data_IF_824664065396
#
_entry.id   IF_824664065396
#
_cell.length_a   1.000
_cell.length_b   1.000
_cell.length_c   1.000
_cell.angle_alpha   90.00
_cell.angle_beta   90.00
_cell.angle_gamma   90.00
#
_symmetry.space_group_name_H-M   'P 1'
#
loop_
_entity.id
_entity.type
_entity.pdbx_description
1 polymer ?
#
# COMPACT_ATOMS: atom_id res chain seq x y z
N UNK A 1 22.97 26.73 19.72
CA UNK A 1 24.43 27.20 19.16
C UNK A 1 25.55 27.64 20.10
N UNK A 2 26.71 27.26 19.76
CA UNK A 2 27.74 27.49 20.68
C UNK A 2 28.91 28.21 19.74
N UNK A 3 29.71 29.20 20.22
CA UNK A 3 30.56 29.99 19.78
C UNK A 3 31.49 29.43 19.93
N UNK A 4 32.51 28.69 18.63
CA UNK A 4 33.93 28.27 18.63
C UNK A 4 34.94 29.51 18.30
N UNK A 5 34.76 30.31 17.49
CA UNK A 5 35.82 31.07 17.44
C UNK A 5 35.12 32.92 16.83
N UNK A 6 35.55 33.66 17.31
CA UNK A 6 34.93 35.00 17.08
C UNK A 6 35.16 36.56 18.13
N UNK A 7 34.00 37.21 17.21
CA UNK A 7 34.60 38.53 18.33
C UNK A 7 33.06 39.04 18.29
N UNK A 8 32.72 40.04 18.43
CA UNK A 8 31.40 40.95 18.68
C UNK A 8 30.67 41.53 17.25
N UNK A 9 31.37 41.37 16.09
CA UNK A 9 31.10 41.48 14.35
C UNK A 9 31.05 40.14 13.49
N UNK A 10 31.67 39.04 14.17
CA UNK A 10 31.72 37.91 13.56
C UNK A 10 31.86 36.58 14.75
N UNK A 11 30.83 35.74 14.69
CA UNK A 11 31.09 34.27 15.37
C UNK A 11 30.89 32.73 14.04
N UNK A 12 31.86 32.60 13.98
CA UNK A 12 32.27 30.93 13.73
C UNK A 12 31.65 29.92 14.94
N UNK A 13 30.38 29.53 14.32
CA UNK A 13 29.58 28.70 15.23
C UNK A 13 29.45 27.27 15.00
N UNK A 14 29.32 26.13 16.15
CA UNK A 14 28.61 25.08 16.12
C UNK A 14 27.30 25.11 16.44
N UNK A 15 26.34 24.20 15.94
CA UNK A 15 24.84 23.48 16.14
C UNK A 15 24.39 22.36 16.23
N UNK A 16 24.03 21.65 17.39
CA UNK A 16 23.39 20.78 17.56
C UNK A 16 22.03 20.79 18.21
N UNK A 17 21.13 19.73 17.08
CA UNK A 17 19.58 20.04 17.50
C UNK A 17 19.19 18.19 17.87
N UNK A 18 18.35 18.47 18.99
CA UNK A 18 17.58 16.74 18.69
C UNK A 18 16.32 17.09 18.80
N UNK A 19 15.58 16.26 18.14
CA UNK A 19 13.95 16.31 18.22
C UNK A 19 13.44 14.97 18.24
N UNK A 20 12.65 14.45 18.96
CA UNK A 20 11.65 13.15 19.31
C UNK A 20 10.32 13.37 19.30
N UNK A 21 9.53 12.76 18.31
CA UNK A 21 8.34 12.79 18.30
C UNK A 21 7.45 11.17 19.22
N UNK A 22 5.98 11.53 19.44
CA UNK A 22 5.43 10.27 19.84
C UNK A 22 4.31 9.41 18.77
N UNK A 23 5.47 9.84 17.53
CA UNK A 23 5.37 8.80 16.69
C UNK A 23 6.72 7.97 16.14
N UNK A 24 7.32 7.96 17.16
CA UNK A 24 8.61 7.39 17.22
C UNK A 24 9.54 7.79 16.49
N UNK A 25 9.51 9.09 15.56
CA UNK A 25 10.49 9.33 14.78
C UNK A 25 11.28 10.56 15.57
N UNK A 26 12.51 10.90 14.77
CA UNK A 26 13.57 11.66 15.72
C UNK A 26 14.42 11.89 14.40
N UNK A 27 15.01 13.06 14.77
CA UNK A 27 16.16 14.15 14.17
C UNK A 27 17.37 14.22 15.22
N UNK A 28 18.59 13.59 14.75
CA UNK A 28 19.97 14.26 15.42
C UNK A 28 20.43 14.98 14.22
N UNK A 29 20.06 16.69 14.19
CA UNK A 29 21.43 17.24 13.13
C UNK A 29 22.57 17.73 14.36
N UNK A 30 23.80 18.06 13.38
CA UNK A 30 24.65 19.18 13.56
C UNK A 30 25.23 19.95 12.56
N UNK A 31 25.62 21.19 13.03
CA UNK A 31 26.11 21.76 11.86
C UNK A 31 27.11 22.96 12.19
N UNK A 32 27.95 23.45 11.23
CA UNK A 32 28.52 24.50 11.32
C UNK A 32 27.86 25.97 10.47
N UNK A 33 28.64 27.44 11.06
CA UNK A 33 27.80 28.64 10.36
C UNK A 33 29.17 29.74 11.18
N UNK A 34 28.23 30.41 10.11
CA UNK A 34 29.46 32.27 10.37
C UNK A 34 28.42 33.02 10.25
N UNK A 35 28.26 33.93 11.32
CA UNK A 35 28.08 35.62 11.01
C UNK A 35 28.64 36.76 11.41
N UNK A 36 28.44 37.60 10.48
CA UNK A 36 29.12 38.56 10.40
C UNK A 36 28.21 39.79 10.45
N UNK A 37 28.53 40.97 11.26
CA UNK A 37 27.97 42.16 11.14
C UNK A 37 28.67 43.12 10.36
N UNK A 38 27.50 43.59 9.48
CA UNK A 38 27.66 44.23 8.03
C UNK A 38 27.42 45.88 8.36
N UNK A 39 28.26 46.93 7.55
CA UNK A 39 27.72 48.34 8.50
C UNK A 39 27.29 48.09 9.70
N UNK A 40 27.40 47.91 10.82
CA UNK A 40 27.15 47.93 12.07
C UNK A 40 25.56 47.59 12.35
N UNK A 41 24.46 47.08 10.86
CA UNK A 41 23.35 47.11 10.89
C UNK A 41 22.29 46.02 10.69
N UNK A 42 23.50 45.24 10.44
CA UNK A 42 22.93 44.27 9.26
C UNK A 42 23.75 42.68 9.87
N UNK A 43 23.32 41.20 10.18
CA UNK A 43 24.01 40.04 10.21
C UNK A 43 23.98 39.43 9.07
N UNK A 44 24.72 38.97 8.20
CA UNK A 44 24.64 37.89 7.08
C UNK A 44 25.27 36.85 7.99
N UNK A 45 24.23 35.74 7.51
CA UNK A 45 25.37 34.28 7.78
C UNK A 45 24.66 33.42 7.01
N UNK A 46 25.84 32.42 6.94
CA UNK A 46 26.07 31.19 6.12
C UNK A 46 26.26 30.16 6.89
N UNK A 47 25.36 28.69 6.98
CA UNK A 47 25.74 27.73 7.97
C UNK A 47 25.33 25.99 6.78
N UNK A 48 25.68 25.45 7.19
CA UNK A 48 25.56 23.74 6.65
C UNK A 48 25.43 23.07 8.07
N UNK A 49 24.32 21.86 7.72
CA UNK A 49 23.89 20.79 8.41
C UNK A 49 23.86 19.73 7.95
N UNK A 50 24.12 18.56 9.03
CA UNK A 50 24.00 17.05 8.15
C UNK A 50 23.06 16.66 9.42
N UNK A 51 21.77 16.08 8.76
CA UNK A 51 21.07 15.36 9.60
C UNK A 51 20.44 14.11 9.75
N UNK A 52 20.34 13.50 10.42
CA UNK A 52 19.93 11.88 10.47
C UNK A 52 18.69 11.70 11.19
N UNK A 53 17.34 11.54 10.06
CA UNK A 53 16.34 11.30 10.57
C UNK A 53 15.50 9.80 10.34
N UNK A 54 15.55 9.69 11.49
CA UNK A 54 14.41 8.65 11.67
C UNK A 54 12.86 8.75 11.49
N UNK A 55 12.06 8.03 10.55
CA UNK A 55 10.63 8.22 10.07
C UNK A 55 10.08 7.75 11.13
N UNK A 56 8.78 7.72 10.85
CA UNK A 56 7.75 7.53 11.67
C UNK A 56 7.41 5.93 11.83
N UNK A 57 7.99 5.25 10.02
CA UNK A 57 7.90 4.14 9.61
C UNK A 57 9.13 3.06 9.67
N UNK A 58 9.75 3.95 11.07
CA UNK A 58 11.44 3.25 11.28
C UNK A 58 12.34 3.50 10.53
N UNK A 59 12.26 4.35 9.02
CA UNK A 59 13.20 4.36 8.08
C UNK A 59 14.03 5.69 8.74
N UNK A 60 15.49 5.39 8.17
CA UNK A 60 16.44 6.27 8.28
C UNK A 60 16.73 6.90 7.01
N UNK A 61 16.80 8.26 7.33
CA UNK A 61 17.53 9.19 5.98
C UNK A 61 18.08 10.16 6.09
N UNK A 62 19.03 10.35 5.38
CA UNK A 62 20.35 11.31 5.91
C UNK A 62 20.69 12.53 4.52
N UNK A 63 20.23 13.85 5.01
CA UNK A 63 20.44 14.92 4.56
C UNK A 63 21.19 15.77 5.01
N UNK A 64 21.99 16.76 3.68
CA UNK A 64 22.59 17.78 3.71
C UNK A 64 21.66 19.37 3.48
N UNK A 65 21.83 20.16 4.57
CA UNK A 65 21.11 21.61 4.64
C UNK A 65 21.89 22.46 4.62
N UNK A 66 22.04 23.67 3.29
CA UNK A 66 23.00 24.11 3.70
C UNK A 66 21.96 25.72 3.46
N UNK A 67 21.98 26.95 4.15
CA UNK A 67 21.29 27.97 4.44
C UNK A 67 22.15 28.89 4.36
N UNK A 68 21.22 30.30 4.24
CA UNK A 68 21.70 31.49 4.08
C UNK A 68 20.70 32.23 5.17
N UNK A 69 21.23 33.34 5.70
CA UNK A 69 20.39 34.22 6.81
C UNK A 69 20.66 35.94 6.75
N UNK A 70 19.67 36.64 6.70
CA UNK A 70 20.02 38.17 6.69
C UNK A 70 19.16 38.12 8.05
N UNK A 71 19.72 39.27 8.64
CA UNK A 71 19.32 39.86 9.67
C UNK A 71 19.45 41.55 10.02
N UNK A 72 18.89 42.06 10.35
CA UNK A 72 18.87 43.39 11.16
C UNK A 72 18.46 43.68 12.18
N UNK A 73 17.94 44.97 13.23
CA UNK A 73 17.70 45.17 15.07
C UNK A 73 15.97 44.63 14.47
N UNK A 74 15.30 44.45 13.38
CA UNK A 74 13.96 44.62 13.62
C UNK A 74 13.61 43.22 12.69
N UNK A 75 14.27 42.73 11.25
CA UNK A 75 13.64 41.88 10.39
C UNK A 75 14.73 40.62 10.62
N UNK A 76 14.23 39.58 10.00
CA UNK A 76 15.23 38.75 9.49
C UNK A 76 14.35 37.70 8.75
N UNK A 77 15.44 37.00 7.74
CA UNK A 77 14.86 36.00 6.79
C UNK A 77 15.91 35.12 6.27
N UNK A 78 15.38 34.06 6.13
CA UNK A 78 16.07 32.63 6.34
C UNK A 78 15.80 31.74 4.99
N UNK A 79 16.94 31.32 4.34
CA UNK A 79 16.59 30.39 3.55
C UNK A 79 17.66 29.00 3.34
N UNK A 80 17.05 27.86 3.61
CA UNK A 80 17.15 26.62 3.60
C UNK A 80 16.94 25.81 2.25
N UNK A 81 17.61 24.80 2.05
CA UNK A 81 17.96 23.80 1.13
C UNK A 81 17.86 22.64 1.70
N UNK A 82 16.99 21.65 1.40
CA UNK A 82 17.41 19.37 1.76
C UNK A 82 17.76 19.32 0.79
N UNK A 83 18.90 18.35 0.75
CA UNK A 83 19.38 17.18 0.07
C UNK A 83 19.15 15.82 0.42
N UNK A 84 18.52 14.55 0.03
CA UNK A 84 18.60 13.45 0.83
C UNK A 84 19.72 12.68 0.22
N UNK A 85 20.78 12.01 0.87
CA UNK A 85 21.77 11.51 0.58
C UNK A 85 21.56 10.64 0.42
N UNK A 86 22.22 9.42 -0.06
CA UNK A 86 22.07 7.88 -0.39
C UNK A 86 20.35 7.40 -0.73
N UNK A 87 20.02 6.54 -0.28
CA UNK A 87 18.94 5.97 -0.37
C UNK A 87 17.60 6.89 0.02
N UNK A 88 16.95 7.08 -0.89
CA UNK A 88 15.47 8.39 -0.96
C UNK A 88 14.52 7.95 -0.93
N UNK A 89 14.39 6.76 -0.84
CA UNK A 89 13.11 5.45 -0.70
C UNK A 89 13.55 4.41 -0.10
N UNK A 90 12.55 3.55 -0.06
CA UNK A 90 12.67 2.50 1.67
C UNK A 90 11.21 1.42 1.10
N UNK A 91 11.46 0.33 0.30
CA UNK A 91 10.54 -0.56 0.40
C UNK A 91 10.31 -0.85 2.12
N UNK A 92 8.81 -0.71 2.18
CA UNK A 92 8.40 -1.79 3.44
C UNK A 92 7.45 -2.65 3.40
N UNK A 93 6.43 -2.49 2.30
CA UNK A 93 6.20 -4.33 2.03
C UNK A 93 5.80 -4.36 0.09
N UNK A 94 5.53 -5.27 0.07
CA UNK A 94 5.75 -5.74 -1.69
C UNK A 94 4.23 -6.38 -1.36
N UNK A 95 3.29 -5.86 -2.58
CA UNK A 95 1.92 -6.71 -2.37
C UNK A 95 1.61 -7.47 -4.27
N UNK A 96 1.11 -8.34 -4.19
CA UNK A 96 0.34 -8.14 -5.56
C UNK A 96 -0.78 -7.10 -6.20
N UNK A 97 -0.90 -7.00 -7.46
CA UNK A 97 -1.91 -5.81 -7.63
C UNK A 97 -2.96 -6.02 -6.99
N UNK A 98 -3.61 -7.13 -6.55
CA UNK A 98 -4.69 -8.06 -6.30
C UNK A 98 -5.22 -7.36 -4.67
N UNK A 99 -3.62 -7.09 -4.19
CA UNK A 99 -3.78 -7.27 -2.98
C UNK A 99 -3.67 -5.60 -2.47
N UNK A 100 -3.08 -4.75 -3.07
CA UNK A 100 -3.17 -3.17 -3.25
C UNK A 100 -4.79 -3.11 -3.56
N UNK A 101 -5.69 -3.40 -4.29
CA UNK A 101 -6.69 -2.87 -4.93
C UNK A 101 -6.51 -2.22 -6.27
N UNK A 102 -5.48 -2.63 -6.71
CA UNK A 102 -5.34 -2.11 -8.16
C UNK A 102 -5.60 -3.04 -9.31
N UNK A 103 -6.95 -2.40 -9.88
CA UNK A 103 -7.49 -3.76 -11.08
C UNK A 103 -6.74 -3.69 -11.63
N UNK A 104 -6.92 -4.37 -13.04
CA UNK A 104 -6.20 -4.91 -13.91
C UNK A 104 -5.26 -5.08 -13.95
N UNK A 105 -4.50 -5.92 -13.05
CA UNK A 105 -2.77 -6.55 -12.65
C UNK A 105 -2.80 -7.62 -12.57
N UNK A 106 -3.92 -8.51 -12.86
CA UNK A 106 -3.67 -9.99 -13.10
C UNK A 106 -4.01 -9.89 -14.58
N UNK A 107 -2.77 -11.23 -14.84
CA UNK A 107 -3.41 -11.62 -16.66
C UNK A 107 -3.15 -13.19 -16.77
N UNK A 108 -3.21 -13.82 -17.39
CA UNK A 108 -2.51 -15.20 -17.85
C UNK A 108 -1.95 -14.79 -18.89
N UNK A 109 -1.17 -16.20 -19.21
CA UNK A 109 -0.54 -16.42 -20.58
C UNK A 109 0.16 -18.06 -20.14
N UNK A 110 -0.24 -18.93 -21.21
CA UNK A 110 -0.27 -20.13 -21.55
C UNK A 110 -0.99 -21.00 -20.50
N UNK A 111 -0.55 -22.08 -19.79
CA UNK A 111 -1.15 -22.50 -18.26
C UNK A 111 -0.93 -22.08 -17.15
N UNK A 112 -1.06 -19.74 -17.50
CA UNK A 112 -0.41 -19.49 -15.57
C UNK A 112 -1.03 -18.50 -15.99
N UNK A 113 -1.90 -17.91 -14.22
CA UNK A 113 -1.92 -16.78 -14.09
C UNK A 113 -0.90 -15.75 -13.00
N UNK A 114 -0.86 -14.53 -13.48
CA UNK A 114 0.23 -14.13 -13.05
C UNK A 114 -0.65 -12.80 -12.45
N UNK A 115 0.40 -11.56 -11.24
CA UNK A 115 -0.22 -10.96 -11.21
C UNK A 115 1.16 -10.06 -11.10
N UNK A 116 0.82 -8.19 -11.01
CA UNK A 116 2.41 -7.83 -10.72
C UNK A 116 2.05 -7.63 -9.39
N UNK A 117 3.44 -7.02 -9.34
CA UNK A 117 4.18 -6.98 -8.05
C UNK A 117 4.41 -4.85 -7.92
N UNK A 118 3.73 -4.96 -6.71
CA UNK A 118 4.07 -3.39 -6.08
C UNK A 118 4.71 -3.04 -4.81
N UNK A 119 5.90 -2.27 -5.23
CA UNK A 119 6.12 -1.81 -3.49
C UNK A 119 5.99 -0.82 -2.83
N UNK A 120 5.37 -0.77 -1.46
CA UNK A 120 4.97 -0.05 -1.01
C UNK A 120 5.99 0.68 -0.35
N UNK A 121 6.53 2.22 -0.89
CA UNK A 121 8.02 2.38 -0.38
C UNK A 121 7.35 3.65 0.22
N UNK A 122 8.31 4.30 1.39
CA UNK A 122 8.44 5.63 1.88
C UNK A 122 9.60 5.79 1.76
N UNK A 123 9.09 7.93 1.09
CA UNK A 123 10.22 8.74 0.38
C UNK A 123 10.54 9.43 1.06
N UNK A 124 11.29 10.70 0.34
CA UNK A 124 11.93 11.89 0.58
C UNK A 124 12.38 12.80 -0.36
N UNK A 125 12.26 13.81 -0.28
CA UNK A 125 12.58 14.76 -1.44
C UNK A 125 13.61 15.39 -1.10
N UNK A 126 14.37 16.36 -2.19
CA UNK A 126 14.97 17.45 -1.90
C UNK A 126 13.91 18.69 -1.89
N UNK A 127 14.47 20.03 -1.09
CA UNK A 127 13.17 20.63 -1.05
C UNK A 127 14.05 21.87 -0.76
N UNK A 128 12.93 22.67 -0.35
CA UNK A 128 13.89 24.32 0.65
C UNK A 128 12.41 24.54 1.66
N UNK A 129 13.18 25.51 2.17
CA UNK A 129 12.11 26.66 2.72
C UNK A 129 12.43 28.20 3.34
N UNK A 130 11.72 28.75 3.34
CA UNK A 130 12.18 30.12 3.64
C UNK A 130 11.13 31.01 4.64
N UNK A 131 11.71 31.72 5.54
CA UNK A 131 11.23 32.52 6.72
C UNK A 131 11.47 33.92 6.94
N UNK A 132 10.10 34.32 6.95
CA UNK A 132 10.54 36.29 7.22
C UNK A 132 10.23 36.37 8.89
N UNK A 133 10.70 37.04 9.61
CA UNK A 133 10.26 37.62 10.57
C UNK A 133 10.36 38.49 10.77
N UNK A 134 9.54 39.74 11.40
CA UNK A 134 9.98 40.91 12.29
C UNK A 134 9.31 40.74 13.81
N UNK A 135 10.67 41.60 14.48
CA UNK A 135 11.10 41.73 15.88
C UNK A 135 9.69 43.35 15.92
N UNK A 136 9.22 43.27 17.25
CA UNK A 136 8.52 44.84 17.82
C UNK A 136 8.75 45.06 19.08
N UNK A 137 10.02 45.88 19.09
CA UNK A 137 10.46 46.42 20.02
C UNK A 137 9.38 47.14 21.45
N UNK A 138 8.41 47.70 20.56
CA UNK A 138 7.19 48.02 21.25
C UNK A 138 6.16 47.30 22.01
N UNK A 139 6.20 45.73 21.49
CA UNK A 139 5.77 44.79 21.55
C UNK A 139 6.58 43.77 22.69
N UNK A 140 7.48 44.34 23.50
CA UNK A 140 8.34 43.45 24.34
C UNK A 140 9.37 42.59 23.82
N UNK A 141 9.77 43.22 22.49
CA UNK A 141 10.22 42.45 21.33
C UNK A 141 9.67 40.72 20.74
N UNK A 142 7.96 41.29 20.64
CA UNK A 142 7.46 39.66 20.62
C UNK A 142 7.90 39.49 18.92
N UNK A 143 8.19 38.56 18.37
CA UNK A 143 8.63 38.36 16.72
C UNK A 143 6.84 38.02 16.25
N UNK A 144 6.83 38.43 15.10
CA UNK A 144 6.13 37.72 14.01
C UNK A 144 6.34 37.16 12.88
N UNK A 145 6.54 36.13 12.56
CA UNK A 145 7.19 35.40 11.46
C UNK A 145 5.82 34.82 10.40
N UNK A 146 6.33 34.55 9.18
CA UNK A 146 5.43 33.68 8.25
C UNK A 146 6.76 33.03 7.25
N UNK A 147 6.55 31.75 6.98
CA UNK A 147 7.39 30.91 5.57
C UNK A 147 6.44 30.45 5.13
N UNK A 148 7.24 29.40 3.92
CA UNK A 148 6.70 28.82 3.58
C UNK A 148 7.79 27.62 2.70
N UNK A 149 7.49 26.68 2.64
CA UNK A 149 8.38 25.34 2.30
C UNK A 149 7.71 24.43 0.51
N UNK A 150 8.55 23.93 -0.07
CA UNK A 150 8.28 22.90 -0.85
C UNK A 150 9.21 21.70 -1.00
N UNK A 151 8.75 20.45 -1.00
CA UNK A 151 9.51 18.95 -1.15
C UNK A 151 9.08 18.20 -2.18
N UNK A 152 10.09 17.86 -3.13
CA UNK A 152 10.14 16.85 -3.94
C UNK A 152 10.39 15.81 -4.31
N UNK A 153 9.72 14.70 -3.36
CA UNK A 153 9.56 12.98 -3.28
C UNK A 153 9.77 12.57 -4.55
N UNK A 154 10.22 11.29 -4.76
CA UNK A 154 10.37 10.56 -6.61
C UNK A 154 8.96 10.16 -6.41
N UNK A 155 8.49 9.53 -6.49
CA UNK A 155 7.57 8.61 -6.41
C UNK A 155 5.93 9.17 -5.76
N UNK A 156 5.59 10.26 -4.89
CA UNK A 156 4.66 10.66 -4.37
C UNK A 156 4.37 12.36 -4.80
N UNK A 157 3.40 12.87 -5.03
CA UNK A 157 3.14 14.60 -4.62
C UNK A 157 4.12 15.33 -4.21
N UNK A 158 4.21 16.80 -4.61
CA UNK A 158 5.16 17.06 -3.98
C UNK A 158 4.56 17.57 -2.64
N UNK A 159 5.02 18.09 -1.67
CA UNK A 159 4.73 18.05 -0.51
C UNK A 159 5.30 20.23 -0.45
N UNK A 160 4.29 20.98 0.14
CA UNK A 160 3.87 22.65 -0.19
C UNK A 160 2.74 22.99 0.44
N UNK A 161 3.60 24.07 1.46
CA UNK A 161 3.29 24.64 2.75
C UNK A 161 3.59 25.99 3.22
N UNK A 162 2.72 26.64 4.29
CA UNK A 162 2.94 28.04 4.80
C UNK A 162 2.78 27.49 6.13
N UNK A 163 3.57 28.69 6.65
CA UNK A 163 3.92 28.32 8.23
C UNK A 163 3.80 30.30 8.78
N UNK A 164 2.83 30.16 10.15
CA UNK A 164 2.90 31.71 10.63
C UNK A 164 3.14 31.33 11.76
N UNK A 165 3.60 32.38 12.65
CA UNK A 165 3.43 32.21 13.68
C UNK A 165 4.24 33.29 14.74
N UNK A 166 3.82 33.40 15.90
CA UNK A 166 4.34 34.79 17.43
C UNK A 166 5.37 33.61 17.99
N UNK A 167 5.93 34.66 18.36
CA UNK A 167 7.16 34.50 19.32
C UNK A 167 7.30 35.39 20.47
N UNK A 168 6.62 34.98 21.59
CA UNK A 168 6.90 35.98 22.66
C UNK A 168 8.18 35.70 23.69
N UNK A 169 8.62 36.68 24.18
CA UNK A 169 9.57 36.69 25.19
C UNK A 169 9.18 36.47 26.89
N UNK A 170 9.14 36.04 27.46
CA UNK A 170 8.70 35.92 29.19
C UNK A 170 9.30 37.03 29.94
N UNK A 171 8.40 37.14 30.84
CA UNK A 171 9.29 38.47 32.26
C UNK A 171 10.49 37.39 32.50
N UNK A 172 10.25 35.72 32.97
CA UNK A 172 11.52 35.54 33.23
C UNK A 172 12.77 34.96 32.23
N UNK A 173 13.62 35.52 32.56
CA UNK A 173 14.92 35.43 32.09
C UNK A 173 15.14 34.36 31.32
N UNK A 174 15.28 34.65 29.97
CA UNK A 174 15.72 33.25 29.12
C UNK A 174 14.49 32.34 28.46
N UNK A 175 13.45 32.90 28.91
CA UNK A 175 12.50 31.88 28.94
C UNK A 175 11.43 33.01 27.64
N UNK A 176 11.07 32.19 26.61
CA UNK A 176 10.10 32.61 25.49
C UNK A 176 9.29 31.14 25.27
N UNK A 177 7.81 31.98 25.17
CA UNK A 177 6.35 31.23 24.12
C UNK A 177 6.54 31.20 22.90
N UNK A 178 6.45 30.13 21.99
CA UNK A 178 5.82 30.37 20.62
C UNK A 178 4.72 29.34 19.96
N UNK A 179 3.81 30.22 19.29
CA UNK A 179 3.16 29.89 18.63
C UNK A 179 3.05 29.62 17.01
N UNK A 180 2.93 28.20 16.44
CA UNK A 180 2.73 28.14 15.38
C UNK A 180 1.84 27.31 14.42
N UNK A 181 1.78 28.03 13.38
CA UNK A 181 0.20 27.01 12.69
C UNK A 181 1.01 27.09 11.37
N UNK A 182 0.34 25.86 10.87
CA UNK A 182 1.34 25.58 9.47
C UNK A 182 0.27 24.34 8.24
N UNK A 183 0.49 24.94 7.20
CA UNK A 183 -0.68 24.32 6.33
C UNK A 183 -0.29 23.89 5.26
N UNK A 184 -0.58 22.34 4.56
CA UNK A 184 0.25 21.67 3.77
C UNK A 184 -0.55 21.40 2.92
N UNK A 185 -0.71 20.74 1.82
CA UNK A 185 -1.39 20.13 0.83
C UNK A 185 -1.64 18.27 1.13
N UNK A 186 -0.97 17.52 3.10
CA UNK A 186 -0.71 16.43 2.81
C UNK A 186 -1.54 16.59 4.53
N UNK A 187 -0.34 17.14 5.22
CA UNK A 187 -1.06 16.91 7.08
C UNK A 187 -2.08 17.61 6.75
N UNK A 188 -2.95 19.06 6.24
CA UNK A 188 -3.36 20.43 6.66
C UNK A 188 -3.00 20.98 7.85
N UNK A 189 -4.27 21.73 8.47
CA UNK A 189 -3.50 22.41 10.02
C UNK A 189 -2.56 21.18 10.44
N UNK A 190 -1.42 22.13 10.84
CA UNK A 190 -0.49 21.51 12.06
C UNK A 190 -0.34 23.03 12.80
N UNK A 191 -0.83 22.54 14.57
CA UNK A 191 -0.40 23.79 15.33
C UNK A 191 0.48 23.49 16.50
N UNK A 192 1.66 23.97 16.94
CA UNK A 192 2.67 23.73 17.86
C UNK A 192 2.89 25.46 18.65
N UNK A 193 2.57 24.55 19.58
CA UNK A 193 3.30 25.38 21.34
C UNK A 193 4.49 25.25 21.51
N UNK A 194 5.27 25.96 21.58
CA UNK A 194 6.84 25.86 22.05
C UNK A 194 6.87 26.66 23.22
N UNK A 195 7.98 26.31 24.64
CA UNK A 195 8.45 26.33 25.29
C UNK A 195 10.12 26.36 25.25
N UNK A 196 10.11 27.83 25.17
CA UNK A 196 11.98 28.32 24.84
C UNK A 196 12.78 28.30 26.23
N UNK A 197 13.82 27.65 26.40
CA UNK A 197 14.57 27.98 27.60
C UNK A 197 16.37 28.24 27.33
N UNK A 198 16.44 29.44 27.48
CA UNK A 198 18.43 29.51 27.02
C UNK A 198 19.02 29.98 28.37
N UNK A 199 19.82 29.14 28.51
CA UNK A 199 20.94 29.86 29.51
C UNK A 199 22.14 30.16 28.70
N UNK A 200 22.70 31.34 29.23
CA UNK A 200 23.62 31.81 29.24
C UNK A 200 23.60 32.97 28.76
N UNK A 201 22.49 33.45 27.94
CA UNK A 201 22.50 34.42 27.39
C UNK A 201 22.10 35.80 27.65
N UNK A 202 22.92 36.77 26.77
CA UNK A 202 23.19 38.24 27.15
C UNK A 202 21.65 38.85 27.13
N UNK A 203 21.23 39.60 28.43
CA UNK A 203 20.21 40.00 28.65
C UNK A 203 19.00 41.02 27.79
N UNK A 204 18.46 41.03 26.67
CA UNK A 204 18.05 41.37 26.22
C UNK A 204 17.28 42.84 26.28
N UNK A 205 18.12 43.68 26.33
CA UNK A 205 18.06 44.66 27.06
C UNK A 205 17.33 45.84 25.87
N UNK A 206 16.91 47.25 26.61
CA UNK A 206 16.03 47.81 25.78
C UNK A 206 16.52 48.89 24.21
N UNK A 207 17.80 48.32 24.35
CA UNK A 207 18.92 48.68 23.03
C UNK A 207 18.67 47.65 22.44
N UNK A 208 17.94 47.56 20.89
CA UNK A 208 18.07 46.85 19.64
C UNK A 208 19.59 46.71 19.12
N UNK A 209 20.72 45.93 19.95
CA UNK A 209 22.07 46.17 19.81
C UNK A 209 21.67 44.65 18.65
N UNK A 210 22.63 44.80 17.40
CA UNK A 210 22.58 44.18 16.16
C UNK A 210 23.63 43.22 17.12
N UNK A 211 24.35 43.37 17.90
CA UNK A 211 25.04 41.75 18.16
C UNK A 211 24.61 40.63 18.91
N UNK A 212 23.57 41.38 20.19
CA UNK A 212 22.94 40.83 20.69
C UNK A 212 21.73 39.53 19.66
N UNK A 213 21.65 39.92 18.57
CA UNK A 213 21.13 38.46 17.41
C UNK A 213 22.09 37.63 17.01
N UNK A 214 23.33 37.89 17.35
CA UNK A 214 24.55 36.47 16.83
C UNK A 214 24.74 35.42 17.72
N UNK A 215 23.42 34.85 18.59
CA UNK A 215 22.99 33.47 18.59
C UNK A 215 21.98 33.36 18.79
N UNK A 216 20.93 34.07 17.62
CA UNK A 216 19.82 33.60 17.38
C UNK A 216 19.55 32.53 16.79
N UNK A 217 18.62 31.80 17.40
CA UNK A 217 18.37 30.50 16.63
C UNK A 217 17.96 30.45 14.99
N UNK A 218 18.69 29.52 14.44
CA UNK A 218 18.42 29.48 13.09
C UNK A 218 17.21 28.50 13.05
N UNK A 219 16.08 29.08 12.27
CA UNK A 219 14.72 28.80 11.75
C UNK A 219 14.82 27.72 10.90
N UNK A 220 14.54 26.30 10.93
CA UNK A 220 14.82 25.17 9.92
C UNK A 220 13.48 24.55 10.28
N UNK A 221 13.08 23.34 8.93
CA UNK A 221 12.41 22.00 9.35
C UNK A 221 11.04 22.71 9.22
N UNK A 222 10.63 24.09 8.65
CA UNK A 222 8.94 24.19 8.62
C UNK A 222 8.34 23.27 8.19
N UNK A 223 8.74 22.20 7.28
CA UNK A 223 7.89 21.66 6.65
C UNK A 223 7.52 20.14 7.43
N UNK A 224 7.47 20.18 8.60
CA UNK A 224 7.67 19.14 9.81
C UNK A 224 6.92 19.43 11.11
N UNK A 225 6.35 20.15 11.39
CA UNK A 225 5.54 20.42 12.89
C UNK A 225 5.04 19.34 13.56
N UNK A 226 4.77 18.24 12.66
CA UNK A 226 3.38 17.07 13.53
C UNK A 226 4.67 16.03 13.56
N UNK A 227 6.16 15.97 13.35
CA UNK A 227 6.83 14.48 13.63
C UNK A 227 7.68 14.86 14.59
N UNK A 228 8.82 13.90 14.75
CA UNK A 228 9.92 13.86 15.56
C UNK A 228 11.12 13.67 14.28
N UNK A 229 10.82 13.65 12.74
CA UNK A 229 12.09 14.31 12.39
C UNK A 229 11.83 15.76 11.63
N UNK A 230 13.24 15.52 10.99
CA UNK A 230 13.26 17.36 9.92
C UNK A 230 13.58 17.19 9.11
N UNK A 231 12.62 15.90 8.36
CA UNK A 231 12.28 16.00 6.33
C UNK A 231 11.03 15.18 6.19
N UNK A 232 10.30 15.87 5.63
CA UNK A 232 9.10 15.26 5.51
C UNK A 232 8.78 14.47 4.35
N UNK A 233 8.59 12.88 4.69
CA UNK A 233 8.38 11.89 4.19
C UNK A 233 6.73 11.42 3.86
N UNK A 234 6.72 10.75 2.75
CA UNK A 234 5.40 10.26 1.80
C UNK A 234 5.53 8.65 1.62
N UNK A 235 4.19 7.96 1.31
CA UNK A 235 4.31 6.47 1.15
C UNK A 235 3.76 6.73 -0.35
N UNK A 236 4.04 6.05 -0.92
CA UNK A 236 3.54 5.68 -2.28
C UNK A 236 3.55 4.39 -2.65
N UNK A 237 2.97 3.31 -2.89
CA UNK A 237 2.40 2.58 -4.57
C UNK A 237 3.60 2.06 -5.73
N UNK A 238 4.49 1.78 -5.98
CA UNK A 238 5.21 1.64 -7.20
C UNK A 238 5.26 0.38 -8.12
N UNK A 239 4.65 0.45 -9.32
CA UNK A 239 4.66 -0.52 -10.04
C UNK A 239 6.19 -0.93 -10.23
N UNK A 240 6.62 -2.23 -9.57
CA UNK A 240 7.94 -2.43 -9.72
C UNK A 240 8.56 -3.09 -10.95
N UNK A 241 7.54 -3.02 -11.97
CA UNK A 241 7.84 -4.32 -13.59
C UNK A 241 8.09 -5.35 -13.27
N UNK A 242 7.93 -6.05 -12.00
CA UNK A 242 7.83 -7.65 -11.65
C UNK A 242 6.75 -8.40 -11.34
N UNK A 243 6.50 -9.49 -11.83
CA UNK A 243 5.38 -10.42 -11.77
C UNK A 243 5.52 -11.53 -11.10
N UNK A 244 4.59 -11.79 -9.99
CA UNK A 244 4.40 -13.27 -9.65
C UNK A 244 3.56 -14.39 -10.21
N UNK A 245 4.04 -15.45 -10.17
CA UNK A 245 2.77 -16.88 -10.42
C UNK A 245 2.00 -16.39 -9.60
N UNK A 246 0.55 -16.67 -9.36
CA UNK A 246 -0.32 -16.66 -8.56
C UNK A 246 -0.79 -18.10 -8.30
N UNK A 247 -1.27 -18.98 -9.94
CA UNK A 247 -1.45 -20.27 -10.21
C UNK A 247 -0.92 -20.50 -11.53
N UNK A 248 -0.57 -21.71 -11.74
CA UNK A 248 -0.36 -22.46 -12.66
C UNK A 248 -0.71 -23.95 -12.99
N UNK A 249 -0.69 -24.62 -14.02
CA UNK A 249 -1.12 -25.58 -14.34
C UNK A 249 -3.10 -25.40 -14.94
N UNK A 250 -3.28 -24.65 -15.25
CA UNK A 250 -4.66 -24.01 -15.47
C UNK A 250 -4.65 -24.25 -16.75
N UNK A 251 -5.97 -25.11 -17.31
CA UNK A 251 -6.96 -25.06 -19.02
C UNK A 251 -7.81 -24.91 -18.85
N UNK A 252 -7.74 -23.76 -20.13
CA UNK A 252 -8.82 -23.21 -20.48
C UNK A 252 -10.08 -23.49 -21.60
N UNK A 253 -11.19 -22.96 -20.87
CA UNK A 253 -12.43 -23.87 -21.56
C UNK A 253 -13.03 -22.55 -22.27
N UNK A 254 -13.54 -22.62 -23.32
CA UNK A 254 -14.43 -21.92 -23.58
C UNK A 254 -15.96 -22.92 -24.22
N UNK A 255 -17.17 -22.19 -23.81
CA UNK A 255 -18.54 -22.41 -24.25
C UNK A 255 -18.64 -22.91 -25.54
N UNK A 256 -19.89 -23.88 -25.61
CA UNK A 256 -20.71 -23.94 -26.83
C UNK A 256 -19.72 -24.10 -28.42
N UNK A 257 -19.58 -25.77 -28.93
CA UNK A 257 -18.98 -25.79 -30.14
C UNK A 257 -18.76 -27.30 -29.52
N UNK A 258 -18.15 -27.98 -30.62
CA UNK A 258 -17.64 -29.05 -30.59
C UNK A 258 -16.15 -29.43 -29.93
N UNK A 259 -16.40 -30.30 -29.29
CA UNK A 259 -15.09 -30.28 -27.79
C UNK A 259 -13.81 -30.11 -29.02
N UNK A 260 -12.42 -29.46 -28.73
CA UNK A 260 -11.56 -29.52 -29.41
C UNK A 260 -10.53 -30.48 -28.77
N UNK A 261 -9.58 -30.89 -30.06
CA UNK A 261 -8.47 -31.86 -29.86
C UNK A 261 -8.08 -31.02 -28.53
N UNK A 262 -6.94 -32.32 -27.23
CA UNK A 262 -5.94 -31.94 -26.88
C UNK A 262 -4.55 -32.46 -26.87
N UNK A 263 -3.43 -31.96 -27.79
CA UNK A 263 -2.93 -32.68 -28.51
C UNK A 263 -1.06 -32.77 -27.75
N UNK A 264 -1.35 -31.60 -26.66
CA UNK A 264 0.03 -31.42 -25.87
C UNK A 264 -0.14 -29.82 -24.89
N UNK A 265 0.61 -29.43 -24.07
CA UNK A 265 0.80 -28.51 -23.91
C UNK A 265 0.15 -27.05 -24.16
N UNK A 266 0.66 -27.42 -25.94
CA UNK A 266 -0.14 -25.72 -26.67
C UNK A 266 -1.85 -25.90 -26.57
N UNK A 267 -2.19 -26.90 -26.00
CA UNK A 267 -3.56 -27.15 -26.30
C UNK A 267 -4.35 -26.27 -25.27
N UNK A 268 -5.26 -25.54 -25.33
CA UNK A 268 -6.02 -25.31 -23.92
C UNK A 268 -5.35 -24.14 -23.19
N UNK A 269 -4.61 -23.25 -23.69
CA UNK A 269 -3.65 -21.94 -23.34
C UNK A 269 -4.77 -21.01 -23.27
N UNK A 270 -4.53 -19.91 -21.84
CA UNK A 270 -4.98 -18.76 -22.43
C UNK A 270 -5.19 -18.38 -23.86
N UNK A 271 -4.12 -18.02 -24.40
CA UNK A 271 -3.93 -17.28 -25.65
C UNK A 271 -5.04 -18.47 -26.99
N UNK A 272 -4.62 -19.71 -26.76
CA UNK A 272 -5.55 -20.65 -27.41
C UNK A 272 -6.93 -21.52 -26.42
N UNK A 273 -8.06 -21.29 -25.98
CA UNK A 273 -8.57 -22.06 -24.84
C UNK A 273 -9.20 -23.03 -26.07
N UNK A 274 -9.34 -24.53 -25.36
CA UNK A 274 -10.25 -25.41 -25.86
C UNK A 274 -12.07 -24.92 -25.88
N UNK A 275 -12.43 -25.67 -27.40
CA UNK A 275 -14.18 -25.19 -27.56
C UNK A 275 -14.43 -26.54 -26.69
N UNK A 276 -15.72 -26.45 -25.73
CA UNK A 276 -16.68 -27.34 -25.39
C UNK A 276 -15.79 -28.48 -24.05
N UNK A 277 -16.27 -29.30 -23.51
CA UNK A 277 -15.87 -30.39 -22.76
C UNK A 277 -16.13 -31.50 -23.47
N UNK A 278 -14.90 -32.55 -23.09
CA UNK A 278 -14.88 -34.14 -23.39
C UNK A 278 -14.26 -35.06 -22.67
N UNK A 279 -14.73 -35.40 -22.19
CA UNK A 279 -13.94 -36.72 -21.29
C UNK A 279 -12.57 -37.46 -21.74
N UNK A 280 -12.29 -37.39 -22.83
CA UNK A 280 -11.24 -37.59 -23.84
C UNK A 280 -10.30 -36.55 -23.57
N UNK A 281 -10.48 -35.19 -23.37
CA UNK A 281 -9.45 -33.90 -22.77
C UNK A 281 -8.96 -34.41 -21.52
N UNK A 282 -10.59 -34.35 -20.40
CA UNK A 282 -10.04 -34.67 -19.14
C UNK A 282 -8.91 -35.43 -19.08
N UNK A 283 -9.29 -37.35 -19.77
CA UNK A 283 -8.33 -37.89 -19.61
C UNK A 283 -6.46 -37.69 -20.18
N UNK A 284 -6.93 -36.80 -21.17
CA UNK A 284 -5.49 -36.80 -22.12
C UNK A 284 -4.87 -35.37 -21.34
N UNK A 285 -5.63 -34.37 -20.29
CA UNK A 285 -4.93 -33.55 -19.71
C UNK A 285 -4.42 -33.83 -18.41
N UNK A 286 -5.00 -34.98 -17.64
CA UNK A 286 -4.70 -35.90 -16.94
C UNK A 286 -3.34 -36.44 -17.14
N UNK A 287 -3.60 -36.90 -18.36
CA UNK A 287 -1.81 -38.03 -18.36
C UNK A 287 -0.80 -36.68 -18.65
N UNK A 288 -1.31 -35.61 -19.57
CA UNK A 288 0.08 -34.92 -19.67
C UNK A 288 0.53 -33.86 -18.32
N UNK A 289 -0.70 -33.37 -17.44
CA UNK A 289 -0.63 -32.41 -16.51
C UNK A 289 -1.84 -33.04 -14.91
N UNK A 290 -1.37 -34.15 -14.22
CA UNK A 290 -2.46 -34.37 -13.15
C UNK A 290 -2.14 -33.00 -11.97
N UNK A 291 -3.72 -33.29 -11.28
CA UNK A 291 -3.79 -32.20 -11.13
C UNK A 291 -4.51 -30.78 -11.24
N UNK A 292 -4.55 -30.98 -12.33
CA UNK A 292 -5.05 -29.30 -13.09
C UNK A 292 -6.29 -28.56 -12.98
N UNK A 293 -6.14 -27.52 -13.18
CA UNK A 293 -7.44 -26.83 -12.90
C UNK A 293 -8.08 -26.28 -13.86
N UNK A 294 -9.01 -26.70 -14.09
CA UNK A 294 -9.83 -26.33 -15.21
C UNK A 294 -10.54 -24.83 -15.40
N UNK A 295 -10.40 -24.24 -15.94
CA UNK A 295 -10.92 -22.46 -16.00
C UNK A 295 -12.36 -22.72 -17.07
N UNK A 296 -13.64 -23.19 -16.66
CA UNK A 296 -14.41 -22.68 -17.65
C UNK A 296 -15.16 -21.41 -17.79
N UNK A 297 -15.05 -21.21 -19.00
CA UNK A 297 -15.48 -19.86 -19.41
C UNK A 297 -17.47 -19.91 -19.02
N UNK A 298 -17.87 -18.56 -19.20
CA UNK A 298 -19.31 -18.51 -19.23
C UNK A 298 -20.06 -19.21 -20.38
N UNK A 299 -20.94 -19.77 -20.24
CA UNK A 299 -22.34 -20.70 -21.22
C UNK A 299 -22.36 -21.86 -21.23
N UNK A 300 -22.44 -22.75 -22.10
CA UNK A 300 -23.16 -24.31 -21.96
C UNK A 300 -21.72 -25.35 -22.36
N UNK A 301 -21.70 -26.39 -21.88
CA UNK A 301 -20.80 -27.15 -21.63
C UNK A 301 -21.83 -28.98 -21.85
N UNK A 302 -21.82 -29.14 -22.92
CA UNK A 302 -22.66 -30.49 -23.53
C UNK A 302 -21.99 -31.45 -23.21
N UNK A 303 -22.00 -32.76 -22.26
CA UNK A 303 -21.07 -33.74 -22.95
C UNK A 303 -21.97 -34.45 -24.24
N UNK A 304 -20.57 -35.08 -25.01
CA UNK A 304 -20.94 -35.45 -26.43
C UNK A 304 -21.62 -36.66 -26.19
N UNK A 305 -21.45 -37.10 -25.41
CA UNK A 305 -22.28 -38.39 -24.69
C UNK A 305 -23.24 -38.50 -24.13
N UNK A 306 -24.19 -37.94 -23.55
CA UNK A 306 -25.28 -37.76 -22.62
C UNK A 306 -25.37 -38.85 -21.92
N UNK A 307 -25.44 -38.90 -20.33
CA UNK A 307 -25.56 -39.46 -19.56
C UNK A 307 -24.29 -40.53 -19.32
N UNK A 308 -22.98 -40.55 -19.63
CA UNK A 308 -21.83 -41.14 -19.16
C UNK A 308 -21.01 -40.08 -18.41
N UNK A 309 -21.42 -39.01 -18.02
CA UNK A 309 -20.87 -38.17 -16.98
C UNK A 309 -19.19 -37.77 -17.31
N UNK A 310 -18.94 -36.62 -16.93
CA UNK A 310 -17.49 -36.33 -17.31
C UNK A 310 -16.71 -36.97 -15.93
N UNK A 311 -15.80 -37.82 -15.82
CA UNK A 311 -14.76 -38.29 -14.65
C UNK A 311 -13.61 -37.24 -14.72
N UNK A 312 -14.03 -37.05 -13.49
CA UNK A 312 -12.12 -36.17 -12.87
C UNK A 312 -11.66 -36.77 -12.13
N UNK A 313 -10.50 -36.90 -12.87
CA UNK A 313 -9.21 -37.21 -11.90
C UNK A 313 -9.07 -36.87 -10.39
N UNK A 314 -8.42 -37.51 -9.00
CA UNK A 314 -7.96 -37.06 -8.06
C UNK A 314 -6.90 -35.83 -8.26
N UNK A 315 -7.68 -34.84 -7.83
CA UNK A 315 -6.20 -33.59 -7.93
C UNK A 315 -7.04 -32.35 -8.88
N UNK A 316 -8.35 -32.68 -9.92
CA UNK A 316 -8.12 -32.02 -10.86
C UNK A 316 -9.26 -30.94 -10.02
N UNK A 317 -9.48 -29.98 -10.05
CA UNK A 317 -10.48 -28.62 -9.72
C UNK A 317 -11.33 -27.92 -10.87
N UNK A 318 -11.75 -27.37 -10.84
CA UNK A 318 -13.28 -26.71 -12.00
C UNK A 318 -13.48 -25.49 -11.02
N UNK A 319 -13.09 -24.15 -12.25
CA UNK A 319 -13.47 -23.11 -12.03
C UNK A 319 -14.25 -22.85 -12.86
N UNK A 320 -15.87 -22.28 -12.42
CA UNK A 320 -16.51 -21.37 -13.46
C UNK A 320 -16.04 -19.73 -13.32
N UNK A 321 -15.85 -19.16 -14.66
CA UNK A 321 -14.93 -18.20 -14.91
C UNK A 321 -15.97 -17.36 -15.44
N UNK A 322 -16.42 -15.35 -15.46
CA UNK A 322 -16.18 -14.95 -16.80
C UNK A 322 -15.76 -15.37 -18.26
N UNK A 323 -16.31 -14.47 -19.12
CA UNK A 323 -15.82 -14.76 -20.58
C UNK A 323 -14.60 -15.05 -21.11
N UNK A 324 -13.29 -13.92 -20.01
CA UNK A 324 -12.36 -13.66 -20.33
C UNK A 324 -11.47 -13.96 -18.96
N UNK A 325 -11.86 -15.27 -18.67
CA UNK A 325 -11.52 -15.78 -17.27
C UNK A 325 -10.80 -15.46 -16.08
N UNK A 326 -10.93 -13.81 -16.27
CA UNK A 326 -10.59 -13.22 -15.10
C UNK A 326 -11.25 -13.09 -13.89
N UNK A 327 -12.84 -13.04 -13.97
CA UNK A 327 -13.57 -13.37 -12.38
C UNK A 327 -14.15 -14.60 -12.48
N UNK A 328 -14.50 -14.55 -11.23
CA UNK A 328 -15.02 -15.51 -11.00
C UNK A 328 -16.45 -15.17 -11.52
N UNK A 329 -17.37 -16.28 -12.30
CA UNK A 329 -18.84 -16.04 -12.88
C UNK A 329 -19.58 -16.32 -11.83
N UNK A 330 -20.76 -15.19 -11.55
CA UNK A 330 -22.07 -14.94 -10.45
C UNK A 330 -23.13 -15.56 -11.56
N UNK A 331 -23.95 -15.97 -10.89
CA UNK A 331 -25.59 -16.16 -10.85
C UNK A 331 -25.99 -17.09 -12.62
N UNK A 332 -26.60 -16.45 -13.36
CA UNK A 332 -26.97 -17.29 -14.80
C UNK A 332 -25.26 -17.16 -15.26
N UNK A 333 -24.24 -16.52 -14.99
CA UNK A 333 -23.36 -16.55 -16.09
C UNK A 333 -22.67 -17.56 -15.82
N UNK A 334 -22.71 -18.58 -14.75
CA UNK A 334 -21.83 -19.61 -14.25
C UNK A 334 -21.89 -20.44 -14.91
N UNK A 335 -20.83 -21.02 -15.70
CA UNK A 335 -20.94 -22.29 -17.28
C UNK A 335 -22.40 -23.75 -16.49
N UNK A 336 -23.19 -23.72 -17.39
CA UNK A 336 -24.04 -25.16 -17.09
C UNK A 336 -22.85 -26.05 -17.71
N UNK A 337 -22.46 -27.23 -16.84
CA UNK A 337 -22.72 -28.83 -17.24
C UNK A 337 -23.59 -29.32 -17.19
N UNK A 338 -24.07 -29.49 -18.54
CA UNK A 338 -25.19 -30.47 -19.12
C UNK A 338 -24.74 -32.15 -18.70
N UNK A 339 -24.51 -32.39 -17.83
CA UNK A 339 -24.56 -33.72 -17.93
C UNK A 339 -23.95 -33.79 -16.10
N UNK A 340 -23.99 -35.26 -15.56
CA UNK A 340 -22.99 -35.78 -14.41
C UNK A 340 -21.81 -35.12 -14.51
N UNK A 341 -21.01 -34.81 -13.06
CA UNK A 341 -20.05 -34.94 -13.03
C UNK A 341 -19.64 -35.96 -11.79
N UNK A 342 -18.39 -36.52 -12.27
CA UNK A 342 -18.04 -37.76 -11.27
C UNK A 342 -16.77 -37.70 -10.97
N UNK A 343 -16.53 -37.73 -9.84
CA UNK A 343 -15.07 -37.44 -8.99
C UNK A 343 -14.61 -38.81 -8.36
N UNK A 344 -13.16 -38.95 -8.47
CA UNK A 344 -12.28 -40.00 -8.22
C UNK A 344 -11.42 -39.53 -6.82
N UNK A 345 -11.79 -38.47 -6.08
CA UNK A 345 -11.01 -38.16 -5.31
C UNK A 345 -10.87 -36.93 -4.70
N UNK A 346 -10.03 -36.00 -4.60
CA UNK A 346 -9.75 -34.35 -3.89
C UNK A 346 -10.13 -33.97 -5.04
N UNK A 347 -11.63 -32.53 -5.22
CA UNK A 347 -11.75 -32.05 -5.82
C UNK A 347 -12.03 -30.56 -5.29
N UNK A 348 -11.57 -29.80 -5.67
CA UNK A 348 -12.41 -28.17 -5.50
C UNK A 348 -13.51 -27.77 -6.49
N UNK A 349 -14.08 -27.36 -6.61
CA UNK A 349 -15.44 -26.95 -7.68
C UNK A 349 -16.13 -25.71 -7.22
N UNK A 350 -15.97 -24.54 -8.14
CA UNK A 350 -16.14 -23.29 -8.09
C UNK A 350 -17.25 -22.28 -9.06
N UNK A 351 -18.30 -22.20 -8.68
CA UNK A 351 -19.35 -21.19 -9.71
C UNK A 351 -19.89 -21.90 -10.98
N UNK A 352 -19.92 -22.79 -10.24
CA UNK A 352 -20.72 -23.80 -11.45
C UNK A 352 -21.88 -24.11 -11.23
N UNK A 353 -23.21 -24.20 -12.84
CA UNK A 353 -24.33 -24.42 -12.80
C UNK A 353 -24.04 -26.40 -13.63
N UNK A 354 -24.73 -26.86 -13.03
CA UNK A 354 -25.08 -28.43 -13.23
C UNK A 354 -26.39 -29.05 -13.25
N UNK A 355 -26.16 -29.23 -14.61
CA UNK A 355 -27.84 -30.07 -14.89
C UNK A 355 -27.19 -31.56 -14.76
N UNK A 356 -27.76 -32.25 -14.01
CA UNK A 356 -27.35 -33.59 -13.77
C UNK A 356 -28.14 -34.25 -14.91
N UNK A 357 -27.52 -35.55 -15.80
CA UNK A 357 -28.13 -36.30 -16.50
C UNK A 357 -28.31 -37.82 -16.14
N UNK A 358 -29.12 -38.87 -16.62
CA UNK A 358 -29.34 -39.72 -16.45
C UNK A 358 -27.83 -41.11 -16.11
N UNK A 359 -27.17 -41.38 -15.11
CA UNK A 359 -26.25 -42.32 -15.54
C UNK A 359 -26.35 -43.77 -15.11
N UNK A 360 -25.70 -44.51 -16.19
CA UNK A 360 -25.78 -46.00 -15.90
C UNK A 360 -24.46 -46.59 -15.07
N UNK A 361 -24.44 -45.73 -13.50
CA UNK A 361 -23.27 -46.14 -12.79
C UNK A 361 -23.34 -47.09 -11.77
N UNK A 362 -24.41 -47.44 -11.47
CA UNK A 362 -24.64 -48.50 -10.35
C UNK A 362 -25.79 -49.45 -10.39
N UNK A 363 -24.25 -50.97 -10.33
CA UNK A 363 -25.18 -52.25 -10.50
C UNK A 363 -25.46 -52.18 -8.90
N UNK A 364 -26.79 -51.51 -8.45
CA UNK A 364 -27.11 -51.08 -7.32
C UNK A 364 -28.14 -52.89 -6.81
N UNK A 365 -27.73 -53.78 -6.79
CA UNK A 365 -28.56 -55.34 -6.41
C UNK A 365 -28.85 -55.62 -7.73
N UNK A 366 -28.39 -55.68 -9.15
CA UNK A 366 -28.66 -56.15 -10.61
C UNK A 366 -29.89 -55.43 -11.29
N UNK A 367 -30.49 -54.21 -10.61
CA UNK A 367 -31.54 -53.49 -11.51
C UNK A 367 -30.69 -52.32 -11.91
N UNK A 368 -31.04 -52.14 -12.98
CA UNK A 368 -30.54 -50.33 -13.59
C UNK A 368 -31.48 -49.62 -13.81
N UNK A 369 -31.80 -48.82 -12.89
CA UNK A 369 -32.84 -47.66 -12.46
C UNK A 369 -31.96 -46.80 -12.75
N UNK A 370 -32.52 -45.95 -13.81
CA UNK A 370 -31.86 -44.43 -14.28
C UNK A 370 -32.07 -43.38 -13.07
N UNK A 371 -31.17 -43.27 -12.65
CA UNK A 371 -31.26 -42.17 -11.59
C UNK A 371 -30.36 -40.55 -12.25
N UNK A 372 -31.07 -39.77 -12.03
CA UNK A 372 -30.43 -38.39 -12.30
C UNK A 372 -30.00 -37.67 -11.62
N UNK A 373 -28.20 -37.46 -11.78
CA UNK A 373 -27.80 -36.99 -10.14
C UNK A 373 -26.26 -35.94 -11.51
N UNK A 374 -26.59 -34.71 -10.09
CA UNK A 374 -25.59 -33.58 -11.01
C UNK A 374 -24.13 -34.05 -10.43
N UNK A 375 -23.84 -34.40 -9.01
CA UNK A 375 -22.80 -34.32 -9.01
C UNK A 375 -22.28 -36.40 -8.28
N UNK A 376 -21.64 -36.71 -8.75
CA UNK A 376 -21.47 -38.53 -8.12
C UNK A 376 -20.02 -38.88 -8.00
N UNK A 377 -19.98 -39.66 -6.78
CA UNK A 377 -18.31 -40.03 -6.07
C UNK A 377 -18.41 -41.51 -6.64
N UNK A 378 -17.15 -41.36 -7.03
CA UNK A 378 -16.39 -42.97 -7.56
C UNK A 378 -16.86 -43.77 -6.60
N UNK A 379 -17.50 -45.31 -6.29
CA UNK A 379 -17.44 -45.79 -5.00
C UNK A 379 -16.58 -46.10 -4.44
N UNK A 380 -15.09 -46.38 -5.21
CA UNK A 380 -13.82 -46.61 -4.16
C UNK A 380 -13.33 -45.50 -4.41
N UNK A 381 -13.50 -44.03 -4.01
CA UNK A 381 -12.78 -42.99 -4.28
C UNK A 381 -12.43 -42.62 -2.79
N UNK A 382 -11.78 -41.96 -2.39
CA UNK A 382 -11.31 -41.86 -0.79
C UNK A 382 -10.70 -40.34 -1.32
N UNK A 383 -11.37 -39.51 -0.57
CA UNK A 383 -11.21 -37.60 -0.91
C UNK A 383 -12.16 -36.82 -0.10
N UNK A 384 -11.88 -35.51 -0.33
CA UNK A 384 -12.42 -34.32 0.16
C UNK A 384 -13.07 -33.30 -1.65
N UNK A 385 -14.05 -33.46 -1.12
CA UNK A 385 -14.67 -33.06 -2.92
C UNK A 385 -15.28 -31.72 -1.74
N UNK A 386 -14.95 -30.29 -2.06
CA UNK A 386 -15.48 -29.09 -1.97
C UNK A 386 -15.82 -28.49 -3.34
N UNK A 387 -17.44 -27.68 -2.67
CA UNK A 387 -18.49 -27.44 -3.10
C UNK A 387 -18.62 -25.98 -3.09
N UNK A 388 -18.47 -24.53 -3.81
CA UNK A 388 -18.58 -23.21 -3.57
C UNK A 388 -19.47 -22.94 -4.05
N UNK A 389 -20.40 -21.77 -4.30
CA UNK A 389 -21.12 -21.24 -4.88
C UNK A 389 -21.82 -21.71 -6.34
N UNK A 390 -21.79 -23.02 -6.05
CA UNK A 390 -22.48 -23.83 -7.13
C UNK A 390 -24.14 -24.19 -7.00
N UNK A 391 -24.87 -24.48 -8.36
CA UNK A 391 -26.38 -25.14 -8.32
C UNK A 391 -26.03 -26.40 -9.04
N UNK A 392 -26.70 -27.12 -8.27
CA UNK A 392 -26.82 -28.25 -8.80
C UNK A 392 -28.00 -29.21 -8.88
N UNK A 393 -28.45 -29.16 -10.55
CA UNK A 393 -29.68 -30.06 -9.80
C UNK A 393 -29.62 -31.35 -10.47
N UNK A 394 -30.86 -31.84 -9.64
CA UNK A 394 -30.82 -33.28 -9.29
C UNK A 394 -32.30 -33.81 -9.40
N UNK A 395 -32.83 -35.05 -9.69
CA UNK A 395 -33.70 -35.75 -9.59
C UNK A 395 -34.01 -36.83 -9.35
N UNK A 396 -34.02 -37.69 -8.59
CA UNK A 396 -34.07 -38.82 -8.21
C UNK A 396 -35.52 -39.51 -7.95
N UNK A 397 -35.96 -40.66 -8.77
CA UNK A 397 -37.28 -41.61 -8.02
C UNK A 397 -37.04 -42.21 -7.31
N UNK A 398 -35.85 -42.44 -6.78
CA UNK A 398 -35.52 -43.11 -5.35
C UNK A 398 -34.56 -43.21 -4.45
N UNK A 399 -35.15 -43.02 -3.44
CA UNK A 399 -34.91 -42.60 -1.79
C UNK A 399 -33.53 -42.71 -1.56
N UNK A 400 -32.23 -43.65 -2.19
CA UNK A 400 -31.08 -43.67 -2.28
C UNK A 400 -29.46 -43.24 -2.67
N UNK A 401 -29.96 -41.98 -3.12
CA UNK A 401 -28.99 -41.20 -3.20
C UNK A 401 -28.86 -40.15 -2.97
N UNK A 402 -28.35 -39.38 -1.70
CA UNK A 402 -28.26 -38.29 -1.18
C UNK A 402 -26.27 -37.62 -1.44
N UNK A 403 -27.29 -36.84 -2.39
CA UNK A 403 -26.18 -35.83 -2.89
C UNK A 403 -26.06 -34.93 -1.36
N UNK A 404 -24.88 -35.05 -0.51
CA UNK A 404 -24.55 -33.83 0.48
C UNK A 404 -23.78 -32.76 -0.20
N UNK A 405 -24.10 -31.38 -0.57
CA UNK A 405 -24.45 -30.39 -0.94
C UNK A 405 -24.05 -29.32 0.48
N UNK A 406 -23.04 -30.14 1.25
CA UNK A 406 -22.63 -28.93 2.24
C UNK A 406 -22.30 -27.56 1.96
N UNK A 407 -23.00 -26.76 1.99
CA UNK A 407 -22.69 -25.15 1.36
C UNK A 407 -22.27 -24.61 3.00
N UNK A 408 -21.41 -25.04 3.86
CA UNK A 408 -20.43 -24.16 4.63
C UNK A 408 -19.62 -23.10 4.36
N UNK A 409 -20.67 -22.05 4.20
CA UNK A 409 -20.08 -20.55 4.13
C UNK A 409 -21.01 -19.98 4.71
N UNK A 410 -21.30 -20.37 5.93
CA UNK A 410 -21.28 -19.03 7.23
C UNK A 410 -20.27 -18.77 7.69
N UNK A 411 -19.59 -17.64 7.27
CA UNK A 411 -18.77 -16.87 7.14
C UNK A 411 -19.50 -15.83 7.96
N UNK A 412 -19.36 -15.53 9.46
CA UNK A 412 -19.76 -14.06 10.21
C UNK A 412 -19.24 -13.41 9.47
N UNK A 413 -19.57 -11.89 9.30
CA UNK A 413 -18.66 -10.73 8.93
C UNK A 413 -17.78 -10.32 9.97
N UNK A 414 -16.73 -11.08 10.00
CA UNK A 414 -15.41 -10.91 10.12
C UNK A 414 -14.88 -9.24 10.23
N UNK A 415 -15.94 -8.24 10.08
CA UNK A 415 -15.58 -7.04 10.10
C UNK A 415 -14.91 -6.84 11.38
N UNK A 416 -13.19 -6.69 11.69
CA UNK A 416 -12.30 -5.93 12.53
C UNK A 416 -12.17 -4.91 12.03
N UNK A 417 -11.30 -3.74 12.66
CA UNK A 417 -11.67 -2.65 11.89
C UNK A 417 -10.59 -1.98 11.97
N UNK A 418 -11.30 -0.28 10.95
CA UNK A 418 -9.97 0.79 11.18
C UNK A 418 -10.58 1.89 10.73
N UNK A 419 -11.72 2.06 11.78
CA UNK A 419 -12.11 3.38 12.30
C UNK A 419 -11.53 4.07 13.63
N UNK A 420 -10.47 4.30 14.33
CA UNK A 420 -10.63 5.22 15.49
C UNK A 420 -11.11 6.13 15.28
N UNK A 421 -11.94 6.94 15.67
CA UNK A 421 -13.34 7.62 16.04
C UNK A 421 -13.47 7.42 17.40
N UNK A 422 -12.92 8.38 18.31
CA UNK A 422 -12.88 8.30 19.70
C UNK A 422 -14.28 10.04 19.40
N UNK A 423 -15.37 9.27 20.07
CA UNK A 423 -16.48 9.74 20.68
C UNK A 423 -16.17 9.54 21.84
N UNK A 424 -16.26 10.63 23.18
CA UNK A 424 -16.43 11.36 24.13
C UNK A 424 -17.94 11.40 24.47
N UNK A 425 -18.43 10.62 25.29
CA UNK A 425 -20.05 11.45 25.53
C UNK A 425 -19.83 11.16 27.62
N UNK A 426 -20.47 12.38 27.79
CA UNK A 426 -20.19 13.04 29.58
C UNK A 426 -21.02 11.83 30.46
#
# INVERSE_FOLDING_TARGET
MIPLAGNSNQSFFMDLTGKYGNDDAGLLSAGLGSRTVVRDNAILGVYLFGDYNRTPNSNYFKVVNPGIEGMTRAWDAHLNGYFPVGRKSKTMAIYTGTQAGISNTMFFSGHSQYDKLFDLVEDVGAGTDFEIGRTFLSLNRTRLFAGGYYFSPKYSSAIKGVEGGIEMPLKYRGMQVGIRDSYDNINHNTIALTLRVTFGGLEQTQSADIQERMLDLIPRHLGNLRSGDGIPSQESVVDTGRKTLIQDNIWFFNADGTPSMVEGFQSCTFEHPCIGLAQTQIDTINTLAPNANFYLSSGTYNNPLIGSGFNFYNGQNIFGRTSDFRQLAIGNNRPLVNDTLIFNGNTNLYNLRIQGNSVQVLETGGMLVPFQVGLLTAPTSMGVINIYNSDINQSSTTNNVMSVANNSNVSFPGLWPFSKTCYEII
#
